data_IF_768949895954
#
_entry.id   IF_768949895954
#
_cell.length_a   1.000
_cell.length_b   1.000
_cell.length_c   1.000
_cell.angle_alpha   90.00
_cell.angle_beta   90.00
_cell.angle_gamma   90.00
#
_symmetry.space_group_name_H-M   'P 1'
#
loop_
_entity.id
_entity.type
_entity.pdbx_description
1 polymer ?
#
# COMPACT_ATOMS: atom_id res chain seq x y z
N UNK A 1 -16.58 65.77 9.56
CA UNK A 1 -15.24 65.46 9.02
C UNK A 1 -14.78 63.94 9.13
N UNK A 2 -14.71 63.73 10.46
CA UNK A 2 -13.69 62.62 10.81
C UNK A 2 -14.60 61.09 10.43
N UNK A 3 -15.96 61.36 10.48
CA UNK A 3 -16.67 60.35 10.37
C UNK A 3 -16.72 59.68 9.15
N UNK A 4 -16.74 60.56 7.90
CA UNK A 4 -16.81 60.37 6.69
C UNK A 4 -15.31 59.43 6.25
N UNK A 5 -14.48 60.13 6.45
CA UNK A 5 -13.05 59.63 6.36
C UNK A 5 -13.02 58.02 6.77
N UNK A 6 -13.70 58.18 8.58
CA UNK A 6 -13.50 56.62 9.10
C UNK A 6 -14.73 55.81 7.96
N UNK A 7 -15.71 56.02 7.71
CA UNK A 7 -16.53 55.11 6.82
C UNK A 7 -15.42 54.95 5.41
N UNK A 8 -15.38 55.65 4.95
CA UNK A 8 -14.32 55.65 3.83
C UNK A 8 -13.36 54.67 4.01
N UNK A 9 -12.22 54.76 5.12
CA UNK A 9 -11.15 53.79 5.54
C UNK A 9 -11.75 52.38 5.89
N UNK A 10 -13.34 52.38 6.41
CA UNK A 10 -13.98 50.66 6.88
C UNK A 10 -14.14 50.15 5.02
N UNK A 11 -14.55 51.14 4.38
CA UNK A 11 -14.61 50.23 2.86
C UNK A 11 -13.40 50.24 2.27
N UNK A 12 -12.97 51.10 2.29
CA UNK A 12 -11.29 50.41 2.06
C UNK A 12 -10.45 49.20 2.34
N UNK A 13 -10.61 48.56 3.48
CA UNK A 13 -10.27 47.91 4.19
C UNK A 13 -11.55 46.79 4.05
N UNK A 14 -12.82 46.79 3.73
CA UNK A 14 -13.29 45.52 3.26
C UNK A 14 -13.14 45.21 1.53
N UNK A 15 -13.06 46.71 0.87
CA UNK A 15 -12.55 46.05 -0.61
C UNK A 15 -10.95 45.56 -0.63
N UNK A 16 -10.32 45.94 0.27
CA UNK A 16 -9.14 45.80 0.21
C UNK A 16 -9.30 44.05 0.47
N UNK A 17 -9.77 43.04 1.37
CA UNK A 17 -10.37 42.09 1.88
C UNK A 17 -10.71 41.38 1.23
N UNK A 18 -11.84 41.61 0.28
CA UNK A 18 -12.88 41.36 -0.80
C UNK A 18 -12.04 40.66 -2.21
N UNK A 19 -11.15 41.37 -2.06
CA UNK A 19 -10.17 42.01 -3.69
C UNK A 19 -9.02 40.63 -2.69
N UNK A 20 -8.57 40.56 -1.83
CA UNK A 20 -7.31 39.44 -1.17
C UNK A 20 -8.25 38.19 -1.40
N UNK A 21 -9.54 37.75 -1.36
CA UNK A 21 -10.04 36.69 -1.01
C UNK A 21 -10.62 35.93 -2.49
N UNK A 22 -11.13 37.35 -3.89
CA UNK A 22 -10.99 37.09 -4.83
C UNK A 22 -10.29 36.38 -5.78
N UNK A 23 -8.57 36.95 -4.95
CA UNK A 23 -7.05 36.88 -5.75
C UNK A 23 -6.58 35.10 -5.27
N UNK A 24 -7.09 35.07 -4.16
CA UNK A 24 -6.60 33.60 -3.81
C UNK A 24 -8.09 32.34 -5.11
N UNK A 25 -8.90 32.66 -4.89
CA UNK A 25 -9.90 31.89 -5.04
C UNK A 25 -9.76 32.07 -6.95
N UNK A 26 -9.03 32.71 -7.68
CA UNK A 26 -8.63 32.94 -9.10
C UNK A 26 -7.59 31.45 -9.32
N UNK A 27 -6.49 31.47 -7.95
CA UNK A 27 -5.84 30.70 -8.57
C UNK A 27 -5.93 29.37 -7.84
N UNK A 28 -6.98 28.59 -7.12
CA UNK A 28 -7.52 27.85 -7.48
C UNK A 28 -8.46 27.15 -8.91
N UNK A 29 -9.07 28.05 -9.19
CA UNK A 29 -9.57 27.93 -10.72
C UNK A 29 -8.43 27.93 -11.87
N UNK A 30 -7.64 28.19 -12.11
CA UNK A 30 -6.31 28.47 -12.81
C UNK A 30 -5.51 27.48 -12.48
N UNK A 31 -5.58 26.52 -11.48
CA UNK A 31 -5.24 25.06 -11.57
C UNK A 31 -5.85 24.39 -12.10
N UNK A 32 -5.50 24.47 -13.49
CA UNK A 32 -5.86 23.45 -14.36
C UNK A 32 -5.21 22.35 -13.73
N UNK A 33 -6.30 20.75 -13.75
CA UNK A 33 -5.90 19.39 -13.42
C UNK A 33 -4.62 18.95 -14.31
N UNK A 34 -3.84 19.00 -13.51
CA UNK A 34 -2.46 18.05 -14.77
C UNK A 34 -2.79 16.97 -15.70
N UNK A 35 -3.90 17.53 -16.26
CA UNK A 35 -4.08 16.55 -17.53
C UNK A 35 -2.86 16.44 -18.61
N UNK A 36 -2.36 15.06 -18.42
CA UNK A 36 -1.68 14.61 -19.39
C UNK A 36 -0.07 15.28 -19.90
N UNK A 37 0.87 15.75 -19.16
CA UNK A 37 2.23 15.52 -19.94
C UNK A 37 2.48 14.11 -20.26
N UNK A 38 1.56 12.93 -20.72
CA UNK A 38 1.97 11.99 -21.13
C UNK A 38 2.85 12.66 -22.90
N UNK A 39 4.13 12.92 -22.35
CA UNK A 39 4.83 13.05 -23.64
C UNK A 39 6.17 12.47 -23.44
N UNK A 40 6.63 11.55 -24.29
CA UNK A 40 8.10 10.75 -24.59
C UNK A 40 8.72 10.99 -23.12
N UNK A 41 8.40 9.71 -22.03
CA UNK A 41 9.26 9.38 -21.08
C UNK A 41 10.68 8.74 -21.84
N UNK A 42 11.78 8.76 -22.01
CA UNK A 42 12.88 7.68 -22.58
C UNK A 42 12.68 6.60 -22.10
N UNK A 43 12.55 5.21 -23.45
CA UNK A 43 12.59 3.91 -22.50
C UNK A 43 14.18 3.90 -22.07
N UNK A 44 14.00 5.00 -20.92
CA UNK A 44 14.91 4.61 -19.67
C UNK A 44 15.04 2.87 -19.07
N UNK A 45 15.70 1.79 -19.81
CA UNK A 45 15.84 0.66 -18.86
C UNK A 45 14.91 0.64 -17.68
N UNK A 46 13.57 -0.04 -17.75
CA UNK A 46 12.87 -0.40 -16.76
C UNK A 46 13.98 -1.61 -15.72
N UNK A 47 14.87 -1.26 -15.65
CA UNK A 47 15.92 -1.84 -14.55
C UNK A 47 15.72 -1.16 -13.45
N UNK A 48 15.53 -1.26 -11.87
CA UNK A 48 15.75 -1.13 -10.98
C UNK A 48 14.40 0.63 -10.80
N UNK A 49 13.11 0.12 -11.18
CA UNK A 49 12.28 0.67 -10.31
C UNK A 49 11.85 -0.67 -9.26
N UNK A 50 11.73 -1.94 -9.81
CA UNK A 50 11.12 -3.28 -8.82
C UNK A 50 11.59 -2.99 -7.71
N UNK A 51 13.13 -2.44 -7.31
CA UNK A 51 13.87 -2.46 -5.97
C UNK A 51 13.25 -1.64 -4.60
N UNK A 52 12.31 -0.93 -5.18
CA UNK A 52 11.11 0.25 -4.20
C UNK A 52 9.82 -0.96 -3.28
N UNK A 53 9.91 -1.64 -4.03
CA UNK A 53 8.54 -3.05 -3.39
C UNK A 53 9.21 -4.15 -2.81
N UNK A 54 8.95 -3.71 -0.99
CA UNK A 54 9.91 -4.30 -0.03
C UNK A 54 8.93 -5.98 0.14
N UNK A 55 7.56 -6.30 -0.39
CA UNK A 55 7.00 -7.06 -0.44
C UNK A 55 6.58 -8.11 -1.45
N UNK A 56 7.59 -7.37 -2.79
CA UNK A 56 7.19 -8.20 -4.28
C UNK A 56 7.59 -9.70 -3.71
N UNK A 57 7.11 -10.39 -4.84
CA UNK A 57 7.59 -11.89 -4.76
C UNK A 57 7.77 -12.22 -6.19
N UNK A 58 8.60 -13.40 -6.21
CA UNK A 58 9.14 -13.60 -7.24
C UNK A 58 9.15 -15.71 -7.48
N UNK A 59 9.34 -15.55 -8.12
CA UNK A 59 9.36 -17.43 -8.90
C UNK A 59 10.65 -17.78 -9.66
N UNK A 60 10.87 -19.34 -9.59
CA UNK A 60 11.83 -19.44 -10.06
C UNK A 60 11.36 -20.28 -11.60
N UNK A 61 11.78 -19.57 -12.63
CA UNK A 61 11.81 -20.43 -14.39
C UNK A 61 12.99 -20.87 -14.87
N UNK A 62 12.94 -21.77 -15.24
CA UNK A 62 13.86 -22.67 -16.13
C UNK A 62 13.45 -24.28 -16.29
N UNK A 63 14.00 -24.72 -16.92
CA UNK A 63 14.44 -26.58 -17.36
C UNK A 63 15.00 -27.43 -15.93
N UNK A 64 15.51 -27.07 -14.79
CA UNK A 64 16.58 -28.08 -14.24
C UNK A 64 15.74 -28.77 -13.52
N UNK A 65 15.84 -30.04 -13.03
CA UNK A 65 15.07 -31.20 -12.48
C UNK A 65 14.33 -30.70 -11.13
N UNK A 66 15.93 -30.17 -10.69
CA UNK A 66 15.61 -29.30 -9.15
C UNK A 66 14.36 -28.33 -8.84
N UNK A 67 14.31 -28.06 -9.79
CA UNK A 67 12.95 -26.90 -10.03
C UNK A 67 11.51 -27.34 -10.21
N UNK A 68 11.63 -28.35 -10.34
CA UNK A 68 10.38 -29.30 -10.84
C UNK A 68 9.21 -29.06 -9.26
N UNK A 69 10.06 -29.35 -7.73
CA UNK A 69 9.49 -29.12 -6.62
C UNK A 69 9.06 -27.91 -6.26
N UNK A 70 9.58 -26.64 -6.71
CA UNK A 70 9.46 -25.48 -6.54
C UNK A 70 7.88 -24.83 -7.93
N UNK A 71 8.01 -25.82 -9.17
CA UNK A 71 6.74 -25.00 -9.59
C UNK A 71 5.40 -24.90 -8.84
N UNK A 72 5.13 -23.60 -9.40
CA UNK A 72 3.78 -23.27 -8.68
C UNK A 72 4.09 -22.32 -7.45
N UNK A 73 5.39 -22.35 -7.13
CA UNK A 73 5.34 -21.39 -6.04
C UNK A 73 5.74 -20.02 -5.50
N UNK A 74 5.38 -19.91 -5.04
CA UNK A 74 5.59 -18.32 -5.24
C UNK A 74 6.45 -17.40 -4.05
N UNK A 75 7.69 -17.04 -3.76
CA UNK A 75 8.23 -16.47 -3.05
C UNK A 75 8.68 -14.99 -2.63
N UNK A 76 8.58 -14.69 -1.24
CA UNK A 76 9.26 -13.23 -1.31
C UNK A 76 9.92 -12.83 -1.68
N UNK A 77 11.06 -12.23 -2.27
CA UNK A 77 12.01 -11.53 -2.93
C UNK A 77 13.31 -11.81 -1.73
N UNK A 78 13.17 -11.56 -0.57
CA UNK A 78 13.61 -11.98 0.37
C UNK A 78 14.23 -13.28 1.01
N UNK A 79 13.02 -13.93 0.81
CA UNK A 79 13.26 -15.41 1.25
C UNK A 79 13.26 -16.56 -0.10
N UNK A 80 13.31 -15.58 -1.23
CA UNK A 80 13.82 -16.56 -2.85
C UNK A 80 14.73 -17.73 -2.06
N UNK A 81 15.12 -18.71 -2.62
CA UNK A 81 16.32 -19.61 -2.59
C UNK A 81 17.35 -19.42 -3.16
N UNK A 82 18.40 -19.27 -3.28
CA UNK A 82 19.39 -18.60 -4.12
C UNK A 82 19.61 -19.97 -5.27
N UNK A 83 19.72 -18.94 -6.46
CA UNK A 83 19.99 -19.33 -7.80
C UNK A 83 22.09 -20.03 -7.94
N UNK A 84 22.18 -21.43 -7.68
CA UNK A 84 21.43 -22.91 -8.20
C UNK A 84 20.79 -23.06 -6.93
N UNK A 85 19.90 -23.64 -7.65
CA UNK A 85 18.97 -24.38 -6.54
C UNK A 85 19.48 -25.81 -6.22
N UNK A 86 19.24 -26.18 -4.60
CA UNK A 86 20.05 -27.25 -3.72
C UNK A 86 19.03 -28.57 -5.00
N UNK A 87 20.21 -29.55 -5.08
CA UNK A 87 20.23 -30.18 -6.16
C UNK A 87 20.07 -30.28 -7.31
N UNK A 88 20.70 -29.23 -8.07
CA UNK A 88 20.54 -28.86 -9.44
C UNK A 88 22.42 -29.30 -9.90
N UNK A 89 21.93 -30.44 -10.79
CA UNK A 89 23.32 -31.32 -11.08
C UNK A 89 23.88 -30.08 -12.59
N UNK A 90 23.36 -29.66 -13.12
CA UNK A 90 23.53 -29.14 -14.14
C UNK A 90 25.17 -28.36 -14.29
N UNK A 91 25.93 -28.43 -14.92
CA UNK A 91 26.86 -27.62 -15.16
C UNK A 91 26.85 -25.99 -15.74
N UNK A 92 25.71 -25.68 -16.38
CA UNK A 92 25.70 -24.21 -16.56
C UNK A 92 23.92 -24.13 -16.54
N UNK A 93 23.68 -23.40 -15.12
CA UNK A 93 22.16 -23.54 -14.92
C UNK A 93 21.84 -21.79 -15.45
N UNK A 94 20.63 -22.48 -16.38
CA UNK A 94 19.90 -20.82 -17.06
C UNK A 94 18.61 -20.56 -16.55
N UNK A 95 18.42 -20.74 -14.85
CA UNK A 95 17.64 -20.57 -13.81
C UNK A 95 17.19 -19.36 -13.64
N UNK A 96 16.02 -18.59 -13.92
CA UNK A 96 16.40 -17.14 -13.74
C UNK A 96 14.75 -16.99 -12.50
N UNK A 97 15.11 -15.85 -11.69
CA UNK A 97 14.04 -15.38 -11.24
C UNK A 97 13.00 -14.49 -12.02
N UNK A 98 11.51 -14.60 -12.09
CA UNK A 98 10.95 -13.77 -12.51
C UNK A 98 9.67 -13.12 -11.46
N UNK A 99 10.49 -11.76 -11.71
CA UNK A 99 9.36 -10.78 -10.35
C UNK A 99 8.05 -10.50 -10.74
N UNK A 100 7.12 -10.56 -10.00
CA UNK A 100 6.13 -10.22 -9.89
C UNK A 100 5.56 -8.90 -8.79
N UNK A 101 5.32 -7.85 -9.35
CA UNK A 101 4.48 -6.59 -8.12
C UNK A 101 3.65 -7.00 -7.21
N UNK A 102 3.99 -6.37 -5.89
CA UNK A 102 2.89 -6.75 -5.02
C UNK A 102 1.62 -5.84 -5.79
N UNK A 103 0.52 -6.95 -5.69
CA UNK A 103 -0.48 -5.90 -6.15
C UNK A 103 -1.30 -5.14 -4.62
N UNK A 104 -0.66 -4.72 -3.77
CA UNK A 104 -1.04 -3.76 -2.80
C UNK A 104 -0.64 -2.19 -4.15
N UNK A 105 -1.77 -1.68 -3.93
CA UNK A 105 -1.54 0.10 -4.45
C UNK A 105 -0.87 0.64 -3.25
N UNK A 106 0.46 1.45 -3.08
CA UNK A 106 0.68 1.86 -1.89
C UNK A 106 -0.03 3.03 -1.65
N UNK A 107 -0.96 3.65 -2.07
CA UNK A 107 -1.87 4.66 -1.89
C UNK A 107 -3.53 4.54 -1.78
N UNK A 108 -3.57 3.25 -1.86
CA UNK A 108 -4.87 3.06 -1.92
C UNK A 108 -5.12 1.76 -0.81
N UNK A 109 -4.72 1.18 0.15
CA UNK A 109 -4.51 0.23 1.07
C UNK A 109 -5.59 0.85 2.02
N UNK A 110 -6.99 0.08 1.35
CA UNK A 110 -8.16 0.05 1.79
C UNK A 110 -8.17 -0.27 3.11
N UNK A 111 -7.42 -0.72 3.94
CA UNK A 111 -7.09 -2.01 5.18
C UNK A 111 -6.59 -0.52 6.18
N UNK A 112 -6.00 0.86 5.81
CA UNK A 112 -5.30 1.79 6.63
C UNK A 112 -6.90 2.31 7.35
N UNK A 113 -7.54 2.76 6.86
CA UNK A 113 -9.21 3.40 7.22
C UNK A 113 -9.32 1.73 8.56
N UNK A 114 -9.74 0.56 7.88
CA UNK A 114 -10.04 -0.37 8.42
C UNK A 114 -9.49 -0.64 10.05
N UNK A 115 -8.19 -0.01 9.92
CA UNK A 115 -7.40 -0.20 11.73
C UNK A 115 -8.11 0.98 12.39
N UNK A 116 -7.74 2.34 11.75
CA UNK A 116 -8.34 3.15 12.86
C UNK A 116 -9.85 3.01 13.27
N UNK A 117 -10.28 2.57 12.48
CA UNK A 117 -11.93 2.47 12.71
C UNK A 117 -11.96 1.14 14.35
N UNK A 118 -11.11 0.62 13.97
CA UNK A 118 -11.40 -0.63 14.84
C UNK A 118 -10.65 -0.16 16.27
N UNK A 119 -9.39 0.76 15.68
CA UNK A 119 -8.77 1.25 17.42
C UNK A 119 -10.09 2.37 17.86
N UNK A 120 -10.33 2.95 17.07
CA UNK A 120 -11.64 4.40 17.59
C UNK A 120 -13.10 3.22 18.30
N UNK A 121 -13.36 2.43 18.03
CA UNK A 121 -14.40 1.13 18.43
C UNK A 121 -14.18 0.74 19.71
N UNK A 122 -12.83 0.34 19.99
CA UNK A 122 -11.90 -0.38 21.18
C UNK A 122 -12.31 0.98 22.22
N UNK A 123 -11.41 1.90 21.82
CA UNK A 123 -11.50 3.39 22.60
C UNK A 123 -13.03 3.87 23.06
N UNK A 124 -14.29 3.72 22.13
CA UNK A 124 -15.41 4.39 22.60
C UNK A 124 -15.95 3.34 23.68
N UNK A 125 -15.34 2.01 24.26
CA UNK A 125 -16.02 1.34 25.27
C UNK A 125 -16.39 0.06 24.97
N UNK A 126 -16.45 -0.28 23.54
CA UNK A 126 -17.03 -1.37 22.91
C UNK A 126 -16.04 -2.14 23.25
N UNK A 127 -16.32 -3.20 23.84
CA UNK A 127 -15.88 -4.75 23.55
C UNK A 127 -15.18 -5.29 22.55
N UNK A 128 -14.16 -6.16 22.23
CA UNK A 128 -13.72 -6.80 21.46
C UNK A 128 -14.57 -8.07 21.46
N UNK A 129 -15.70 -8.01 20.01
CA UNK A 129 -16.34 -9.29 19.60
C UNK A 129 -16.24 -10.63 19.00
N UNK A 130 -14.91 -10.27 18.63
CA UNK A 130 -14.14 -11.60 18.26
C UNK A 130 -13.66 -12.77 18.86
N UNK A 131 -13.90 -12.54 20.64
CA UNK A 131 -13.67 -13.76 21.88
C UNK A 131 -14.70 -14.81 20.98
N UNK A 132 -15.37 -14.75 20.76
CA UNK A 132 -16.86 -15.56 19.90
C UNK A 132 -15.95 -16.77 19.37
N UNK A 133 -16.54 -18.19 19.14
CA UNK A 133 -15.78 -18.91 18.33
C UNK A 133 -16.30 -18.44 17.02
N UNK A 134 -15.78 -18.38 15.60
CA UNK A 134 -15.59 -17.90 14.58
C UNK A 134 -16.81 -18.82 13.58
N UNK A 135 -17.11 -17.95 12.88
CA UNK A 135 -18.33 -18.79 12.12
C UNK A 135 -18.52 -20.54 12.00
N UNK A 136 -16.56 -20.88 11.66
CA UNK A 136 -16.63 -21.81 11.02
C UNK A 136 -16.66 -23.06 11.72
N UNK A 137 -16.79 -24.80 11.42
CA UNK A 137 -16.61 -25.46 12.82
C UNK A 137 -15.38 -25.57 12.95
N UNK A 138 -14.49 -25.44 12.67
CA UNK A 138 -13.23 -25.51 12.76
C UNK A 138 -12.51 -24.41 13.30
N UNK A 139 -13.24 -23.62 13.59
CA UNK A 139 -12.47 -21.96 14.09
C UNK A 139 -12.33 -21.96 15.69
N UNK A 140 -11.36 -22.59 16.36
CA UNK A 140 -11.61 -22.83 17.25
C UNK A 140 -11.57 -21.84 18.43
N UNK A 141 -12.49 -21.71 19.12
CA UNK A 141 -12.10 -20.24 20.57
C UNK A 141 -11.09 -21.03 21.39
N UNK A 142 -10.41 -20.05 22.16
CA UNK A 142 -9.27 -20.49 23.17
C UNK A 142 -9.29 -21.17 24.28
N UNK A 143 -10.88 -22.14 23.52
CA UNK A 143 -11.23 -23.27 24.89
C UNK A 143 -11.16 -24.65 24.18
N UNK A 144 -10.05 -24.71 23.45
CA UNK A 144 -9.35 -26.03 23.01
C UNK A 144 -7.97 -26.35 22.97
N UNK A 145 -7.11 -25.42 23.89
CA UNK A 145 -5.39 -26.23 23.58
C UNK A 145 -5.58 -27.18 24.63
N UNK A 146 -6.48 -27.44 25.49
CA UNK A 146 -6.72 -28.47 26.77
C UNK A 146 -7.22 -29.99 26.29
N UNK A 147 -7.40 -29.92 24.54
CA UNK A 147 -7.24 -31.23 23.29
C UNK A 147 -5.82 -31.46 23.33
N UNK A 148 -5.02 -30.91 23.65
CA UNK A 148 -3.49 -31.21 22.88
C UNK A 148 -2.58 -32.04 24.08
N UNK A 149 -2.93 -31.85 25.03
CA UNK A 149 -2.15 -32.03 26.52
C UNK A 149 -2.79 -33.58 26.79
N UNK A 150 -2.99 -34.08 26.11
CA UNK A 150 -3.81 -35.54 26.49
C UNK A 150 -2.98 -36.55 25.24
N UNK A 151 -2.08 -36.39 24.45
CA UNK A 151 -1.54 -37.25 23.57
C UNK A 151 0.03 -37.08 23.98
N UNK A 152 0.36 -37.99 25.27
CA UNK A 152 1.41 -38.33 25.35
C UNK A 152 1.39 -40.22 26.00
#
# INVERSE_FOLDING_TARGET
>A
MYQNIMFAAVVLILLLVAQRVYNTWQKEKTRKPAASAKRGAPRSRQTNAMSAQPFHCVTLVGNCKALESYKGKRFLASNAPTLPVPGCTAGRCECHYTHHADRREPNTDRRALGRLAEEQYTLTGNAERRESRGRRKSDGGWASIDEWSNVV
#
